data_IF_846239145167
#
_entry.id   IF_846239145167
#
_cell.length_a   1.000
_cell.length_b   1.000
_cell.length_c   1.000
_cell.angle_alpha   90.00
_cell.angle_beta   90.00
_cell.angle_gamma   90.00
#
_symmetry.space_group_name_H-M   'P 1'
#
loop_
_entity.id
_entity.type
_entity.pdbx_description
1 polymer ?
#
# COMPACT_ATOMS: atom_id res chain seq x y z
N UNK A 1 -18.56 17.96 2.37
CA UNK A 1 -18.06 16.74 2.12
C UNK A 1 -17.59 15.76 3.19
N UNK A 2 -17.83 14.68 3.27
CA UNK A 2 -17.96 13.38 4.44
C UNK A 2 -17.03 12.25 3.49
N UNK A 3 -15.92 12.02 4.23
CA UNK A 3 -15.11 10.61 3.32
C UNK A 3 -14.41 10.03 4.54
N UNK A 4 -14.03 8.98 4.43
CA UNK A 4 -13.38 8.13 5.90
C UNK A 4 -12.21 7.52 5.10
N UNK A 5 -10.92 7.60 5.80
CA UNK A 5 -10.00 7.20 5.46
C UNK A 5 -9.85 5.76 5.92
N UNK A 6 -9.29 3.94 5.33
CA UNK A 6 -9.45 2.97 5.42
C UNK A 6 -7.47 3.04 5.78
N UNK A 7 -6.90 3.17 6.76
CA UNK A 7 -5.88 3.24 7.12
C UNK A 7 -5.21 1.27 7.03
N UNK A 8 -4.16 1.08 6.34
CA UNK A 8 -3.28 -0.37 6.59
C UNK A 8 -2.17 -0.08 8.13
N UNK A 9 -1.32 -1.24 8.02
CA UNK A 9 -0.75 -0.82 9.42
C UNK A 9 0.31 0.26 9.50
N UNK A 10 0.52 1.06 10.34
CA UNK A 10 1.15 2.63 10.33
C UNK A 10 1.78 2.22 11.14
N UNK A 11 2.72 3.15 11.21
CA UNK A 11 4.13 3.44 12.38
C UNK A 11 3.81 4.36 13.44
N UNK A 12 2.65 3.72 14.09
CA UNK A 12 2.09 4.72 15.30
C UNK A 12 2.82 4.18 16.50
N UNK A 13 2.69 4.84 17.91
CA UNK A 13 3.82 4.53 19.29
C UNK A 13 2.48 3.41 19.85
N UNK A 14 1.49 2.75 19.52
CA UNK A 14 0.67 2.00 19.87
C UNK A 14 1.38 0.41 18.73
N UNK A 15 1.46 0.61 17.55
CA UNK A 15 1.89 -0.18 17.00
C UNK A 15 3.23 -1.05 17.53
N UNK A 16 3.85 0.04 17.51
CA UNK A 16 5.75 -0.07 18.04
C UNK A 16 5.55 -1.16 19.56
N UNK A 17 4.02 -1.19 20.08
CA UNK A 17 3.82 -1.42 22.02
C UNK A 17 3.38 -3.48 21.52
N UNK A 18 2.67 -3.19 20.69
CA UNK A 18 1.64 -4.44 20.13
C UNK A 18 2.15 -5.44 19.20
N UNK A 19 2.78 -4.74 18.15
CA UNK A 19 3.28 -5.78 16.83
C UNK A 19 4.85 -6.61 16.83
N UNK A 20 4.61 -7.71 17.43
CA UNK A 20 5.88 -8.39 18.07
C UNK A 20 6.52 -8.50 16.30
N UNK A 21 7.75 -8.40 16.16
CA UNK A 21 8.56 -8.97 15.19
C UNK A 21 8.14 -10.00 13.99
N UNK A 22 7.64 -11.44 14.24
CA UNK A 22 6.45 -12.00 13.49
C UNK A 22 5.48 -11.18 13.03
N UNK A 23 4.66 -10.37 13.96
CA UNK A 23 3.31 -9.89 13.19
C UNK A 23 3.43 -8.76 12.35
N UNK A 24 5.15 -8.37 12.02
CA UNK A 24 5.62 -7.15 11.43
C UNK A 24 5.67 -8.11 10.11
N UNK A 25 6.91 -8.93 10.24
CA UNK A 25 6.72 -9.97 8.85
C UNK A 25 5.89 -10.44 8.50
N UNK A 26 4.33 -10.65 9.13
CA UNK A 26 3.53 -11.25 8.31
C UNK A 26 2.37 -10.24 7.91
N UNK A 27 2.81 -8.80 8.06
CA UNK A 27 2.35 -7.36 7.60
C UNK A 27 2.89 -7.23 5.69
N UNK A 28 4.40 -6.91 6.58
CA UNK A 28 5.46 -7.39 5.58
C UNK A 28 5.11 -8.14 4.16
N UNK A 29 4.70 -9.57 4.34
CA UNK A 29 4.84 -10.08 3.17
C UNK A 29 3.27 -10.26 2.62
N UNK A 30 1.90 -9.47 3.42
CA UNK A 30 1.00 -9.19 2.95
C UNK A 30 0.19 -8.07 2.30
N UNK A 31 1.06 -6.89 2.77
CA UNK A 31 1.44 -5.46 1.85
C UNK A 31 1.62 -5.90 0.64
N UNK A 32 1.06 -5.37 -0.66
CA UNK A 32 2.40 -5.02 -1.48
C UNK A 32 3.42 -4.47 -1.46
N UNK A 33 3.31 -2.90 -1.01
CA UNK A 33 4.11 -2.19 -0.77
C UNK A 33 4.94 -2.41 0.15
N UNK A 34 5.20 -3.72 0.98
CA UNK A 34 6.08 -4.39 1.89
C UNK A 34 6.47 -3.73 2.86
N UNK A 35 5.73 -2.93 3.25
CA UNK A 35 6.10 -1.93 4.76
C UNK A 35 4.80 -1.54 4.74
N UNK A 36 5.02 -1.08 6.34
CA UNK A 36 4.09 -0.27 7.08
C UNK A 36 3.55 1.62 6.21
N UNK A 37 2.42 1.85 6.85
CA UNK A 37 2.29 3.60 6.42
C UNK A 37 3.13 4.26 7.25
N UNK A 38 2.95 5.38 7.04
CA UNK A 38 4.06 6.69 7.84
C UNK A 38 2.82 7.20 8.42
N UNK A 39 3.05 8.24 9.30
CA UNK A 39 1.85 9.05 9.33
C UNK A 39 1.54 10.21 8.92
N UNK A 40 2.76 10.51 8.11
CA UNK A 40 2.74 11.22 7.01
C UNK A 40 1.59 11.35 5.61
N UNK A 41 1.95 10.35 5.38
CA UNK A 41 1.09 9.50 3.65
C UNK A 41 -0.63 9.66 4.49
N UNK A 42 -0.69 9.30 5.80
CA UNK A 42 -2.14 9.20 6.68
C UNK A 42 -2.58 10.47 5.91
N UNK A 43 -1.57 11.41 6.90
CA UNK A 43 -2.11 12.74 7.08
C UNK A 43 -2.46 13.54 5.46
N UNK A 44 -1.65 13.02 5.01
CA UNK A 44 -1.63 13.94 3.81
C UNK A 44 -2.56 13.24 2.52
N UNK A 45 -3.09 12.02 2.71
CA UNK A 45 -4.66 11.93 1.87
C UNK A 45 -5.48 12.49 2.86
N UNK A 46 -5.47 12.54 4.45
CA UNK A 46 -6.68 13.69 4.74
C UNK A 46 -6.57 14.73 4.06
N UNK A 47 -5.28 15.62 4.36
CA UNK A 47 -4.81 17.02 3.45
C UNK A 47 -5.68 16.67 1.93
N UNK A 48 -5.36 16.01 0.79
CA UNK A 48 -6.01 16.10 0.30
C UNK A 48 -8.02 15.61 0.07
N UNK A 49 -7.95 15.14 0.89
CA UNK A 49 -9.47 14.98 1.07
C UNK A 49 -10.30 16.35 1.54
N UNK A 50 -9.40 17.07 2.13
CA UNK A 50 -10.15 18.18 3.28
C UNK A 50 -9.96 19.32 2.21
N UNK A 51 -9.00 18.93 1.13
CA UNK A 51 -8.44 20.31 -0.54
C UNK A 51 -9.62 20.86 -1.07
N UNK A 52 -9.08 21.99 -1.93
CA UNK A 52 -10.64 22.39 -2.58
C UNK A 52 -9.64 21.02 -3.87
N UNK A 53 -8.76 20.58 -4.65
CA UNK A 53 -8.44 19.22 -5.28
C UNK A 53 -9.62 18.34 -5.16
N UNK A 54 -10.07 17.59 -3.58
CA UNK A 54 -11.21 16.59 -4.02
C UNK A 54 -12.79 17.43 -3.95
N UNK A 55 -12.64 18.57 -4.80
CA UNK A 55 -13.95 19.12 -4.40
C UNK A 55 -15.59 18.39 -5.07
N UNK A 56 -15.16 17.67 -5.89
CA UNK A 56 -16.16 16.46 -6.35
C UNK A 56 -15.97 15.00 -5.34
N UNK A 57 -15.13 14.84 -4.64
CA UNK A 57 -14.95 13.52 -4.32
C UNK A 57 -15.76 14.05 -2.53
N UNK A 58 -16.61 12.51 -2.12
CA UNK A 58 -17.72 12.76 -1.53
C UNK A 58 -18.65 11.71 -1.36
N UNK A 59 -18.27 10.76 -0.06
CA UNK A 59 -19.16 9.86 0.55
C UNK A 59 -17.97 8.38 0.38
N UNK A 60 -17.07 8.81 0.01
CA UNK A 60 -16.04 7.67 -0.24
C UNK A 60 -15.34 7.35 1.06
N UNK A 61 -14.63 5.89 0.70
CA UNK A 61 -14.29 5.48 2.03
C UNK A 61 -12.82 4.80 1.03
N UNK A 62 -11.62 5.60 2.10
CA UNK A 62 -10.33 5.63 0.64
C UNK A 62 -9.26 4.46 1.60
N UNK A 63 -9.11 3.37 0.77
CA UNK A 63 -8.04 2.80 1.01
C UNK A 63 -6.60 3.65 1.49
N UNK A 64 -5.91 3.54 2.16
CA UNK A 64 -4.59 4.03 2.08
C UNK A 64 -3.96 3.40 3.15
N UNK A 65 -3.33 1.94 2.80
CA UNK A 65 -2.61 0.58 3.02
C UNK A 65 -1.92 -0.08 2.75
N UNK A 66 -1.39 0.66 1.28
CA UNK A 66 -0.29 -0.19 0.23
C UNK A 66 -0.82 -0.80 -0.15
N UNK A 67 -2.06 -1.17 -0.17
CA UNK A 67 -3.06 -2.30 -0.99
C UNK A 67 -3.31 -3.54 -0.72
N UNK A 68 -3.48 -3.06 0.78
CA UNK A 68 -3.61 -4.74 1.52
C UNK A 68 -5.08 -4.91 1.45
N UNK A 69 -6.07 -3.74 1.17
CA UNK A 69 -7.37 -4.40 1.04
C UNK A 69 -7.72 -5.36 -0.64
N UNK A 70 -6.95 -4.27 -1.50
CA UNK A 70 -7.21 -4.89 -2.80
C UNK A 70 -6.38 -5.91 -3.08
N UNK A 71 -6.21 -6.52 -2.40
CA UNK A 71 -4.76 -7.75 -2.28
C UNK A 71 -5.65 -8.98 -2.77
N UNK A 72 -6.68 -8.81 -2.01
CA UNK A 72 -7.68 -10.31 -2.09
C UNK A 72 -7.26 -11.70 -1.62
N UNK A 73 -7.38 -12.36 -1.43
CA UNK A 73 -6.87 -13.78 -0.78
C UNK A 73 -5.40 -14.30 -0.71
N UNK A 74 -4.84 -12.97 -1.48
CA UNK A 74 -3.23 -12.33 -0.80
C UNK A 74 -2.24 -13.72 -0.58
N UNK A 75 -2.88 -15.31 -1.81
CA UNK A 75 -1.58 -15.82 -1.32
C UNK A 75 0.01 -15.69 -1.49
N UNK A 76 0.29 -15.85 -0.51
CA UNK A 76 1.90 -15.21 -0.48
C UNK A 76 3.05 -15.99 -1.72
N UNK A 77 2.33 -17.36 -1.76
CA UNK A 77 3.39 -18.15 -2.44
C UNK A 77 3.28 -17.80 -3.64
N UNK A 78 2.25 -17.45 -4.49
CA UNK A 78 2.19 -16.70 -5.83
C UNK A 78 3.04 -15.65 -5.83
N UNK A 79 3.31 -15.00 -5.04
CA UNK A 79 4.07 -13.37 -5.20
C UNK A 79 5.46 -13.58 -5.06
N UNK A 80 5.72 -14.89 -4.43
CA UNK A 80 7.08 -15.09 -4.09
C UNK A 80 7.76 -15.47 -5.11
N UNK A 81 7.03 -16.38 -5.94
CA UNK A 81 7.17 -17.22 -7.39
C UNK A 81 7.33 -16.00 -8.59
N UNK A 82 6.50 -14.75 -8.57
CA UNK A 82 6.63 -13.87 -9.25
C UNK A 82 7.72 -12.88 -9.20
N UNK A 83 7.89 -13.09 -8.11
CA UNK A 83 9.51 -11.62 -7.71
C UNK A 83 10.25 -12.76 -7.93
N UNK A 84 10.47 -13.52 -7.64
CA UNK A 84 11.79 -14.15 -8.27
C UNK A 84 11.52 -14.69 -9.51
N UNK A 85 10.53 -14.16 -10.57
CA UNK A 85 10.54 -14.59 -11.97
C UNK A 85 11.98 -13.49 -12.71
N UNK A 86 12.33 -13.92 -13.27
CA UNK A 86 13.33 -13.33 -14.13
C UNK A 86 12.46 -12.05 -15.01
N UNK A 87 13.21 -11.23 -15.12
CA UNK A 87 11.86 -10.12 -16.00
C UNK A 87 11.78 -10.38 -17.72
N UNK A 88 10.39 -10.18 -17.59
CA UNK A 88 9.66 -11.10 -18.65
C UNK A 88 11.16 -10.53 -20.46
N UNK A 89 10.78 -11.67 -21.13
CA UNK A 89 11.75 -10.98 -21.95
C UNK A 89 11.48 -9.69 -22.98
N UNK A 90 12.36 -8.53 -22.80
CA UNK A 90 12.16 -7.52 -23.73
C UNK A 90 11.48 -7.37 -25.05
N UNK A 91 10.30 -7.07 -25.28
CA UNK A 91 9.81 -6.89 -26.65
C UNK A 91 10.75 -6.29 -27.91
N UNK A 92 10.82 -7.47 -28.76
CA UNK A 92 11.56 -7.50 -29.83
C UNK A 92 11.26 -5.98 -30.62
N UNK A 93 12.45 -4.93 -29.99
CA UNK A 93 12.55 -3.73 -30.78
C UNK A 93 13.02 -2.27 -29.46
N UNK A 94 13.11 -2.58 -28.25
CA UNK A 94 13.44 -1.58 -27.37
C UNK A 94 14.80 -2.32 -27.23
N UNK A 95 15.73 -0.79 -28.39
CA UNK A 95 16.98 -0.66 -28.86
C UNK A 95 16.93 0.75 -27.60
N UNK A 96 17.92 0.52 -26.79
CA UNK A 96 18.22 1.27 -25.88
C UNK A 96 18.72 2.95 -26.93
N UNK A 97 17.86 4.32 -26.86
CA UNK A 97 18.46 5.51 -27.68
C UNK A 97 19.69 5.82 -27.13
N UNK A 98 20.64 5.92 -28.00
CA UNK A 98 21.99 6.60 -27.27
C UNK A 98 22.11 7.78 -26.31
#
# INVERSE_FOLDING_TARGET
RANAIAPGPVETEMAKRVHTPAIRADYHDAIPLGRYGTLDEIADAIGFLCSKAAGYVNGQVLAVDGGFDAVGVGLPTLRRDAANAAPAPRPPGDVPSP
#
